data_IF_142687239087
#
_entry.id   IF_142687239087
#
_cell.length_a   1.000
_cell.length_b   1.000
_cell.length_c   1.000
_cell.angle_alpha   90.00
_cell.angle_beta   90.00
_cell.angle_gamma   90.00
#
_symmetry.space_group_name_H-M   'P 1'
#
loop_
_entity.id
_entity.type
_entity.pdbx_description
1 polymer ?
#
# COMPACT_ATOMS: atom_id res chain seq x y z
N UNK A 1 18.52 -12.03 6.45
CA UNK A 1 18.30 -10.81 6.10
C UNK A 1 17.96 -9.55 7.03
N UNK A 2 18.32 -8.48 6.57
CA UNK A 2 18.33 -6.89 6.79
C UNK A 2 17.00 -6.94 7.42
N UNK A 3 16.85 -6.08 8.96
CA UNK A 3 15.15 -5.08 9.05
C UNK A 3 15.32 -4.53 7.96
N UNK A 4 14.05 -4.30 7.43
CA UNK A 4 13.51 -2.93 6.98
C UNK A 4 14.21 -1.82 7.86
N UNK A 5 14.70 -0.60 6.87
CA UNK A 5 15.33 1.06 7.90
C UNK A 5 14.32 1.16 8.61
N UNK A 6 13.81 0.78 9.75
CA UNK A 6 13.25 1.27 10.99
C UNK A 6 13.11 2.58 11.21
N UNK A 7 12.53 3.97 11.21
CA UNK A 7 12.77 4.93 10.98
C UNK A 7 13.31 4.79 13.18
N UNK A 8 14.13 5.95 13.24
CA UNK A 8 15.54 5.37 14.40
C UNK A 8 14.39 5.94 15.39
N UNK A 9 13.51 6.67 15.71
CA UNK A 9 12.57 7.21 16.89
C UNK A 9 11.71 5.67 17.46
N UNK A 10 12.40 4.78 17.95
CA UNK A 10 11.91 4.15 18.96
C UNK A 10 10.39 3.13 18.47
N UNK A 11 10.41 2.30 17.61
CA UNK A 11 9.28 1.55 16.99
C UNK A 11 8.04 1.83 17.47
N UNK A 12 7.24 2.61 17.34
CA UNK A 12 5.99 3.33 18.03
C UNK A 12 5.19 2.64 16.97
N UNK A 13 4.11 1.18 17.04
CA UNK A 13 3.49 0.72 16.37
C UNK A 13 2.59 1.71 16.03
N UNK A 14 1.94 2.65 17.10
CA UNK A 14 0.98 3.70 16.92
C UNK A 14 0.69 4.65 16.12
N UNK A 15 1.87 4.82 15.44
CA UNK A 15 2.58 6.13 14.46
C UNK A 15 2.37 5.09 13.03
N UNK A 16 2.33 4.25 13.25
CA UNK A 16 2.18 3.50 11.46
C UNK A 16 0.54 3.14 11.25
N UNK A 17 0.17 3.26 9.96
CA UNK A 17 -1.20 3.68 9.47
C UNK A 17 -1.39 2.47 9.04
N UNK A 18 -0.29 1.56 8.16
CA UNK A 18 -0.38 0.49 6.99
C UNK A 18 0.71 0.45 6.78
N UNK A 19 1.08 -1.01 6.77
CA UNK A 19 2.33 -1.57 6.53
C UNK A 19 2.07 -2.53 4.99
N UNK A 20 2.96 -2.42 4.05
CA UNK A 20 2.99 -3.66 3.24
C UNK A 20 4.50 -4.57 3.35
N UNK A 21 4.06 -5.74 2.94
CA UNK A 21 5.34 -6.49 2.83
C UNK A 21 5.02 -7.78 2.01
N UNK A 22 5.95 -7.47 0.61
CA UNK A 22 5.13 -8.74 -0.49
C UNK A 22 6.03 -9.02 -1.65
N UNK A 23 5.74 -9.77 -2.61
CA UNK A 23 7.00 -10.32 -3.34
C UNK A 23 5.83 -9.94 -4.71
N UNK A 24 6.84 -9.26 -5.83
CA UNK A 24 6.53 -9.03 -6.83
C UNK A 24 7.88 -9.84 -7.69
N UNK A 25 7.48 -9.98 -8.76
CA UNK A 25 8.42 -10.83 -9.52
C UNK A 25 9.97 -10.70 -9.53
N UNK A 26 10.13 -11.59 -8.37
CA UNK A 26 11.20 -12.23 -7.33
C UNK A 26 11.80 -11.25 -6.99
N UNK A 27 10.90 -10.28 -6.40
CA UNK A 27 11.95 -8.68 -5.65
C UNK A 27 10.65 -8.46 -4.64
N UNK A 28 11.30 -8.75 -3.25
CA UNK A 28 11.20 -8.48 -2.42
C UNK A 28 10.24 -6.57 -2.11
N UNK A 29 9.49 -6.26 -2.02
CA UNK A 29 9.06 -4.89 -1.22
C UNK A 29 8.66 -4.76 0.23
N UNK A 30 8.38 -3.43 0.61
CA UNK A 30 8.64 -3.06 1.73
C UNK A 30 8.07 -1.04 1.65
N UNK A 31 6.80 -1.59 2.39
CA UNK A 31 5.96 0.21 2.76
C UNK A 31 5.55 0.01 3.90
N UNK A 32 5.74 1.28 4.49
CA UNK A 32 5.71 1.83 5.87
C UNK A 32 4.83 2.99 5.73
N UNK A 33 3.54 3.54 5.85
CA UNK A 33 2.81 4.81 5.96
C UNK A 33 2.63 5.16 7.18
N UNK A 34 3.21 5.58 7.54
CA UNK A 34 2.78 7.05 8.83
C UNK A 34 1.61 7.59 8.79
N UNK A 35 0.64 8.02 10.04
CA UNK A 35 0.32 8.75 9.80
C UNK A 35 0.15 9.95 9.54
N UNK A 36 1.27 10.65 10.36
CA UNK A 36 2.00 12.08 10.40
C UNK A 36 2.26 12.17 8.49
N UNK A 37 2.34 11.33 8.17
CA UNK A 37 3.06 11.55 6.41
C UNK A 37 1.77 10.74 5.41
N UNK A 38 0.93 10.38 6.06
CA UNK A 38 0.40 9.07 5.06
C UNK A 38 -0.20 9.40 3.69
N UNK A 39 -0.40 10.74 3.42
CA UNK A 39 -0.07 10.64 1.80
C UNK A 39 1.07 10.95 0.93
N UNK A 40 2.24 10.55 1.30
CA UNK A 40 3.86 10.37 1.08
C UNK A 40 4.57 9.54 1.78
N UNK A 41 5.07 8.70 1.19
CA UNK A 41 6.02 7.51 1.53
C UNK A 41 6.71 6.90 0.68
N UNK A 42 7.35 6.05 0.98
CA UNK A 42 8.33 5.72 -0.24
C UNK A 42 8.17 3.86 0.09
N UNK A 43 8.29 3.47 -1.00
CA UNK A 43 8.29 1.58 -1.58
C UNK A 43 9.68 1.58 -1.62
N UNK A 44 9.83 0.51 -0.92
CA UNK A 44 11.60 -0.27 -0.72
C UNK A 44 11.40 -1.31 -1.02
N UNK A 45 12.62 -1.69 -2.10
CA UNK A 45 12.94 -2.97 -2.72
C UNK A 45 13.94 -3.50 -1.54
N UNK A 46 14.02 -5.24 -1.65
CA UNK A 46 14.87 -5.36 -1.25
C UNK A 46 16.03 -6.02 -2.44
N UNK A 47 17.92 -5.81 -2.03
CA UNK A 47 18.24 -6.17 -2.99
C UNK A 47 18.58 -7.89 -3.58
N UNK A 48 19.07 -8.33 -3.82
CA UNK A 48 19.23 -9.89 -4.57
C UNK A 48 19.84 -10.39 -3.85
N UNK A 49 20.96 -9.39 -3.25
CA UNK A 49 22.16 -10.51 -2.39
C UNK A 49 21.54 -10.21 -0.68
N UNK A 50 19.78 -9.80 -0.65
CA UNK A 50 19.49 -9.59 0.62
C UNK A 50 20.03 -8.40 1.73
N UNK A 51 21.44 -7.85 1.70
CA UNK A 51 21.82 -6.93 2.00
C UNK A 51 21.18 -5.84 2.96
N UNK A 52 20.57 -4.93 1.41
CA UNK A 52 19.66 -3.53 2.27
C UNK A 52 18.67 -3.22 1.33
N UNK A 53 17.69 -2.27 1.82
CA UNK A 53 16.84 -1.91 1.30
C UNK A 53 16.95 -0.92 0.78
N UNK A 54 16.23 -0.44 -0.92
CA UNK A 54 16.65 0.72 -1.58
C UNK A 54 15.26 1.45 -1.77
N UNK A 55 14.93 2.54 -1.87
CA UNK A 55 14.58 3.30 -2.15
C UNK A 55 13.97 3.04 -4.00
N UNK A 56 12.31 2.20 -3.80
CA UNK A 56 11.99 2.01 -5.58
C UNK A 56 11.36 3.29 -6.27
N UNK A 57 10.31 3.72 -4.97
CA UNK A 57 9.32 4.73 -5.39
C UNK A 57 9.22 5.78 -4.42
N UNK A 58 8.96 6.73 -4.59
CA UNK A 58 8.42 8.03 -4.38
C UNK A 58 6.62 7.86 -4.41
N UNK A 59 5.76 7.58 -3.62
CA UNK A 59 4.41 8.07 -3.50
C UNK A 59 3.89 9.25 -3.01
N UNK A 60 2.62 9.72 -4.03
CA UNK A 60 2.57 10.87 -3.54
C UNK A 60 0.80 11.02 -3.80
N UNK A 61 0.15 10.73 -2.70
CA UNK A 61 -1.72 10.42 -2.75
C UNK A 61 -1.98 11.84 -2.27
N UNK A 62 -1.62 12.99 -2.72
CA UNK A 62 -2.38 14.42 -2.55
C UNK A 62 -3.25 14.49 -3.91
N UNK A 63 -3.14 14.40 -4.73
CA UNK A 63 -4.48 13.85 -5.80
C UNK A 63 -5.20 12.96 -5.74
N UNK A 64 -4.97 11.98 -4.90
CA UNK A 64 -5.82 11.18 -4.94
C UNK A 64 -7.20 11.29 -3.65
N UNK A 65 -6.43 12.73 -2.99
CA UNK A 65 -7.06 12.46 -1.70
C UNK A 65 -8.11 13.41 -1.70
N UNK A 66 -8.06 14.28 -2.99
CA UNK A 66 -8.41 15.49 -3.76
C UNK A 66 -9.76 14.64 -4.68
N UNK A 67 -9.20 13.93 -5.20
CA UNK A 67 -10.44 13.24 -6.17
C UNK A 67 -11.19 12.53 -4.86
N UNK A 68 -10.80 11.74 -4.19
CA UNK A 68 -11.73 10.56 -3.39
C UNK A 68 -11.19 11.18 -1.87
N UNK A 69 -12.37 12.40 -1.59
CA UNK A 69 -12.77 13.06 -0.45
C UNK A 69 -13.06 11.96 0.73
N UNK A 70 -13.50 10.95 0.59
CA UNK A 70 -14.19 10.19 1.57
C UNK A 70 -12.70 9.25 2.39
N UNK A 71 -11.73 9.08 1.55
CA UNK A 71 -9.94 8.94 2.13
C UNK A 71 -9.90 9.76 3.46
N UNK A 72 -10.45 11.03 3.51
CA UNK A 72 -9.93 12.34 4.20
C UNK A 72 -10.94 12.47 5.26
N UNK A 73 -11.42 11.62 6.35
CA UNK A 73 -11.94 11.72 6.94
C UNK A 73 -11.47 11.87 8.66
N UNK A 74 -11.57 11.57 9.59
CA UNK A 74 -10.90 11.65 10.37
C UNK A 74 -8.76 11.56 10.75
N UNK A 75 -8.75 10.93 9.80
CA UNK A 75 -7.38 10.34 9.61
C UNK A 75 -8.11 9.62 7.64
N UNK A 76 -6.72 9.44 7.17
CA UNK A 76 -6.10 9.06 5.73
C UNK A 76 -6.74 7.38 6.10
N UNK A 77 -8.42 7.16 5.32
CA UNK A 77 -8.46 6.08 5.14
C UNK A 77 -7.93 5.28 3.95
N UNK A 78 -7.44 4.09 4.19
CA UNK A 78 -7.09 3.31 3.21
C UNK A 78 -6.31 2.21 3.55
N UNK A 79 -5.86 1.02 2.33
CA UNK A 79 -4.84 -0.02 2.97
C UNK A 79 -4.40 -0.34 1.42
N UNK A 80 -2.82 -0.33 1.48
CA UNK A 80 -1.92 -1.24 0.46
C UNK A 80 -2.28 -2.68 0.07
N UNK A 81 -2.86 -3.32 -1.35
CA UNK A 81 -3.18 -4.45 -1.11
C UNK A 81 -2.30 -5.32 -1.96
N UNK A 82 -1.50 -4.38 -2.87
CA UNK A 82 -0.50 -5.26 -4.00
C UNK A 82 0.30 -4.12 -4.25
N UNK A 83 1.59 -4.76 -4.81
CA UNK A 83 2.63 -3.81 -6.10
C UNK A 83 2.07 -5.00 -6.68
N UNK A 84 2.55 -4.64 -8.26
CA UNK A 84 2.24 -4.86 -9.56
C UNK A 84 3.45 -4.07 -10.41
N UNK A 85 4.06 -5.17 -10.88
CA UNK A 85 5.18 -4.73 -11.97
C UNK A 85 5.34 -5.25 -13.08
N UNK A 86 5.36 -4.50 -13.95
CA UNK A 86 5.44 -5.69 -15.22
C UNK A 86 6.65 -4.71 -16.16
N UNK A 87 6.87 -5.07 -17.46
CA UNK A 87 8.06 -4.76 -18.30
C UNK A 87 7.52 -3.09 -18.43
N UNK A 88 6.63 -2.82 -18.72
CA UNK A 88 5.58 -1.82 -19.13
C UNK A 88 5.29 -0.90 -17.61
N UNK A 89 4.82 -1.28 -17.05
CA UNK A 89 3.43 -0.81 -16.07
C UNK A 89 4.27 -1.21 -14.58
N UNK A 90 3.95 -0.09 -13.45
CA UNK A 90 4.21 -0.56 -12.19
C UNK A 90 3.14 0.23 -11.22
N UNK A 91 2.58 -0.13 -10.64
CA UNK A 91 1.46 -0.13 -10.22
C UNK A 91 1.26 -0.57 -8.26
N UNK A 92 0.70 0.40 -7.71
CA UNK A 92 0.12 0.94 -6.35
C UNK A 92 -1.53 0.02 -6.94
N UNK A 93 -1.76 -1.11 -5.95
CA UNK A 93 -3.14 -1.10 -5.36
C UNK A 93 -3.67 -0.91 -4.26
N UNK A 94 -4.39 0.12 -4.05
CA UNK A 94 -5.00 0.90 -2.89
C UNK A 94 -6.64 0.30 -3.03
N UNK A 95 -6.71 -0.10 -1.48
CA UNK A 95 -8.26 -0.52 -1.25
C UNK A 95 -8.52 1.23 -0.14
N UNK A 96 -9.54 1.91 -0.77
CA UNK A 96 -10.29 3.46 -0.15
C UNK A 96 -11.73 2.86 0.30
N UNK A 97 -12.42 3.68 1.01
CA UNK A 97 -13.88 3.42 1.23
C UNK A 97 -14.70 3.16 0.00
N UNK A 98 -15.10 1.60 -0.16
CA UNK A 98 -16.05 1.47 -1.08
C UNK A 98 -15.69 1.34 -2.71
N UNK A 99 -13.71 1.38 -2.55
CA UNK A 99 -13.17 1.30 -3.85
C UNK A 99 -11.80 0.63 -3.60
N UNK A 100 -11.62 0.06 -4.77
CA UNK A 100 -10.05 -0.14 -5.42
C UNK A 100 -9.40 0.55 -6.08
N UNK A 101 -8.71 1.22 -6.07
CA UNK A 101 -7.65 2.02 -6.96
C UNK A 101 -6.34 1.89 -7.27
N UNK A 102 -6.31 1.71 -8.77
CA UNK A 102 -4.84 1.74 -9.26
C UNK A 102 -3.98 2.37 -9.13
N UNK A 103 -2.87 2.83 -8.78
CA UNK A 103 -1.97 3.83 -8.46
C UNK A 103 -0.93 3.82 -9.43
N UNK A 104 -0.63 4.41 -10.39
CA UNK A 104 0.65 4.23 -11.24
C UNK A 104 1.82 5.17 -10.79
N UNK A 105 2.79 4.39 -10.16
CA UNK A 105 4.15 4.99 -9.53
C UNK A 105 4.78 5.79 -10.45
N UNK A 106 4.85 5.37 -12.05
CA UNK A 106 5.78 6.43 -12.77
C UNK A 106 5.24 7.57 -12.83
N UNK A 107 3.49 7.39 -13.38
CA UNK A 107 3.07 8.85 -14.13
C UNK A 107 2.51 9.53 -12.65
N UNK A 108 2.49 8.73 -11.28
CA UNK A 108 1.73 9.46 -10.33
C UNK A 108 0.36 9.40 -10.43
N UNK A 109 0.09 8.94 -11.43
CA UNK A 109 -1.36 9.06 -11.70
C UNK A 109 -2.51 7.94 -11.53
N UNK A 110 -3.84 7.64 -11.33
CA UNK A 110 -4.75 7.29 -10.86
C UNK A 110 -6.13 6.31 -11.55
N UNK A 111 -5.93 5.09 -11.36
CA UNK A 111 -7.60 4.72 -12.17
C UNK A 111 -8.30 4.06 -11.41
N UNK A 112 -9.53 3.86 -10.93
CA UNK A 112 -10.64 3.52 -10.45
C UNK A 112 -10.73 2.15 -11.00
N UNK A 113 -10.16 1.11 -10.18
CA UNK A 113 -10.75 -0.87 -10.67
C UNK A 113 -12.10 -1.34 -10.54
N UNK A 114 -12.35 -0.81 -9.45
CA UNK A 114 -13.96 -1.57 -8.76
C UNK A 114 -14.29 -0.67 -7.85
N UNK A 115 -15.84 -0.78 -7.94
CA UNK A 115 -16.49 -0.01 -6.57
C UNK A 115 -17.48 -1.80 -5.73
N UNK A 116 -17.11 -1.36 -4.58
CA UNK A 116 -17.51 -1.98 -3.51
C UNK A 116 -19.09 -1.64 -3.50
N UNK A 117 -20.42 -2.08 -3.54
CA UNK A 117 -21.33 -2.12 -2.86
C UNK A 117 -21.67 -1.19 -1.29
N UNK A 118 -21.70 -0.17 -1.39
CA UNK A 118 -21.69 0.81 -0.44
C UNK A 118 -23.45 0.08 0.47
N UNK A 119 -22.74 -0.41 1.55
CA UNK A 119 -23.15 -1.12 2.57
C UNK A 119 -24.20 -0.10 2.86
N UNK A 120 -25.57 0.32 2.93
CA UNK A 120 -26.16 1.15 3.98
C UNK A 120 -26.42 0.92 4.97
N UNK A 121 -25.46 1.52 6.24
CA UNK A 121 -24.99 1.13 7.40
C UNK A 121 -26.01 1.92 8.39
N UNK A 122 -26.86 2.54 8.68
CA UNK A 122 -28.05 3.30 9.08
C UNK A 122 -26.73 4.24 10.32
N UNK A 123 -25.92 4.96 9.69
CA UNK A 123 -25.14 5.51 10.54
C UNK A 123 -23.61 5.26 11.52
N UNK A 124 -23.91 3.91 10.36
CA UNK A 124 -22.30 3.33 11.23
C UNK A 124 -21.15 3.15 10.38
N UNK A 125 -20.19 3.65 10.63
CA UNK A 125 -18.90 3.77 9.92
C UNK A 125 -18.03 2.85 9.33
N UNK A 126 -18.14 2.02 8.06
CA UNK A 126 -17.15 1.88 7.09
C UNK A 126 -15.90 1.95 7.50
N UNK A 127 -14.74 2.24 7.97
CA UNK A 127 -13.39 2.29 7.29
C UNK A 127 -13.26 1.00 7.12
N UNK A 128 -12.19 1.68 5.56
CA UNK A 128 -11.81 0.67 4.70
C UNK A 128 -10.99 -0.28 5.88
N UNK A 129 -11.37 -1.34 5.38
CA UNK A 129 -10.55 -2.79 6.33
C UNK A 129 -9.23 -2.79 6.64
N UNK A 130 -8.65 -2.52 7.40
CA UNK A 130 -6.93 -3.06 7.74
C UNK A 130 -6.42 -4.67 6.79
N UNK A 131 -6.42 -4.45 5.47
CA UNK A 131 -5.91 -5.80 4.67
C UNK A 131 -4.41 -6.12 4.69
N UNK A 132 -4.20 -6.81 5.34
CA UNK A 132 -2.65 -7.52 5.52
C UNK A 132 -3.46 -8.82 3.75
N UNK A 133 -3.15 -8.17 2.87
CA UNK A 133 -2.94 -8.51 1.34
C UNK A 133 -1.88 -9.34 0.78
N UNK A 134 -1.93 -10.17 0.21
CA UNK A 134 -0.53 -11.77 -0.14
C UNK A 134 -0.91 -12.12 -1.21
N UNK A 135 -0.27 -11.58 -2.04
CA UNK A 135 -0.38 -12.44 -3.37
C UNK A 135 -0.32 -14.23 -3.26
N UNK A 136 -1.35 -14.93 -3.83
CA UNK A 136 -1.37 -15.88 -3.63
C UNK A 136 -0.20 -16.91 -4.43
N UNK A 137 0.17 -17.50 -3.88
CA UNK A 137 1.31 -18.10 -4.86
C UNK A 137 0.89 -19.67 -4.79
N UNK A 138 0.60 -20.54 -5.98
CA UNK A 138 0.72 -22.15 -5.75
C UNK A 138 1.78 -23.19 -4.84
N UNK A 139 2.09 -23.49 -3.67
CA UNK A 139 3.51 -23.79 -4.16
C UNK A 139 3.11 -25.19 -4.33
N UNK A 140 4.31 -25.19 -5.50
CA UNK A 140 4.20 -26.96 -5.70
C UNK A 140 5.06 -27.85 -4.72
N UNK A 141 4.56 -27.95 -3.55
CA UNK A 141 5.19 -28.56 -2.41
C UNK A 141 4.38 -30.03 -2.67
N UNK A 142 5.12 -31.08 -3.52
CA UNK A 142 4.96 -32.10 -3.33
C UNK A 142 5.10 -32.87 -2.32
N UNK A 143 3.99 -33.51 -1.47
CA UNK A 143 4.23 -34.09 -0.35
C UNK A 143 3.83 -35.50 -1.05
#
# INVERSE_FOLDING_TARGET
MPLPPIPTDKFNRKKVKCEYFGVCNEHLYFVEVHHSSATRFDILEMDIDYTCWTVKYHVDLQELTIAYPEMVRAHYDFSILLIEEDEVSSNLLISIPGKIISYDLKEMSFKKLHDFPSIPTGGARVTAPRYSAYRYYESLACV
#
